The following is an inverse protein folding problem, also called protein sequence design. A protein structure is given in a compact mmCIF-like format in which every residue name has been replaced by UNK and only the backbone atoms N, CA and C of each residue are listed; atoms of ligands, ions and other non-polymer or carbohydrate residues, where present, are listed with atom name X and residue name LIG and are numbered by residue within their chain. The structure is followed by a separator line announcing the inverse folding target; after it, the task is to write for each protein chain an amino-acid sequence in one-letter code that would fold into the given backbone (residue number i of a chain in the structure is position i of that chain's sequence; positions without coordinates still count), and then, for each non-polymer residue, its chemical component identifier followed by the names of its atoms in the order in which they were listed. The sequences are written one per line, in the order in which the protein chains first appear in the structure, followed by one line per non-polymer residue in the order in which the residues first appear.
data_IF_131163063449
#
_entry.id   IF_131163063449
#
_cell.length_a   1.000
_cell.length_b   1.000
_cell.length_c   1.000
_cell.angle_alpha   90.00
_cell.angle_beta   90.00
_cell.angle_gamma   90.00
#
_symmetry.space_group_name_H-M   'P 1'
#
loop_
_entity.id
_entity.type
_entity.pdbx_description
1 polymer ?
#
# COMPACT_ATOMS: atom_id res chain seq x y z
N UNK A 1 39.63 -52.15 -57.60
CA UNK A 1 41.18 -52.03 -57.48
C UNK A 1 41.35 -50.94 -56.40
N UNK A 2 41.15 -51.22 -55.32
CA UNK A 2 42.45 -50.29 -54.11
C UNK A 2 42.09 -48.63 -54.45
N UNK A 3 42.68 -47.60 -53.50
CA UNK A 3 42.16 -47.65 -52.23
C UNK A 3 42.15 -46.20 -51.75
N UNK A 4 41.26 -46.07 -50.18
CA UNK A 4 41.30 -45.25 -48.99
C UNK A 4 42.34 -43.85 -49.50
N UNK A 5 41.78 -42.88 -49.33
CA UNK A 5 42.44 -42.11 -48.15
C UNK A 5 41.15 -41.01 -47.50
N UNK A 6 41.24 -41.40 -45.67
CA UNK A 6 40.50 -40.66 -45.08
C UNK A 6 41.78 -39.54 -44.92
N UNK A 7 41.41 -38.22 -44.75
CA UNK A 7 41.72 -37.13 -43.79
C UNK A 7 40.57 -36.22 -42.79
N UNK A 8 41.24 -36.57 -41.88
CA UNK A 8 40.45 -35.54 -40.86
C UNK A 8 40.77 -34.19 -40.23
N UNK A 9 39.96 -33.42 -39.95
CA UNK A 9 40.21 -31.73 -39.57
C UNK A 9 39.22 -31.86 -38.70
N UNK A 10 39.74 -32.02 -37.67
CA UNK A 10 39.11 -31.52 -36.19
C UNK A 10 38.97 -30.21 -35.97
N UNK A 11 38.06 -29.07 -35.81
CA UNK A 11 38.22 -28.27 -34.70
C UNK A 11 37.10 -27.45 -34.51
N UNK A 12 36.62 -26.72 -33.04
CA UNK A 12 35.99 -25.83 -32.80
C UNK A 12 34.54 -25.82 -32.70
N UNK A 13 34.11 -26.80 -31.81
CA UNK A 13 32.84 -26.22 -30.79
C UNK A 13 32.89 -24.98 -30.61
N UNK A 14 31.97 -23.79 -30.93
CA UNK A 14 31.44 -23.12 -30.07
C UNK A 14 30.34 -22.95 -29.47
N UNK A 15 30.84 -23.31 -27.90
CA UNK A 15 29.76 -23.70 -27.34
C UNK A 15 29.41 -21.80 -26.69
N UNK A 16 28.61 -21.46 -27.10
CA UNK A 16 27.65 -19.99 -27.07
C UNK A 16 27.15 -19.83 -25.24
N UNK A 17 27.90 -20.10 -24.31
CA UNK A 17 27.85 -19.84 -23.27
C UNK A 17 26.62 -18.20 -22.91
N UNK A 18 25.72 -18.33 -23.33
CA UNK A 18 24.44 -17.28 -22.96
C UNK A 18 25.05 -17.10 -21.51
N UNK A 19 26.08 -16.38 -20.65
CA UNK A 19 25.26 -15.62 -19.55
C UNK A 19 24.43 -14.50 -19.58
N UNK A 20 23.36 -15.18 -19.16
CA UNK A 20 22.29 -14.32 -18.69
C UNK A 20 22.89 -13.87 -17.00
N UNK A 21 23.75 -12.61 -17.39
CA UNK A 21 23.91 -11.86 -16.22
C UNK A 21 23.06 -11.69 -15.90
N UNK A 22 22.22 -12.05 -14.37
CA UNK A 22 21.09 -12.14 -13.77
C UNK A 22 21.80 -10.42 -13.20
N UNK A 23 21.51 -8.89 -13.91
CA UNK A 23 22.01 -7.79 -13.54
C UNK A 23 20.53 -7.45 -12.12
N UNK A 24 20.69 -7.92 -10.88
CA UNK A 24 20.14 -7.44 -10.25
C UNK A 24 20.41 -5.66 -9.96
N UNK A 25 19.39 -5.18 -10.86
CA UNK A 25 19.12 -3.58 -10.38
C UNK A 25 19.25 -3.79 -9.03
N UNK A 26 20.78 -3.00 -8.46
CA UNK A 26 20.78 -2.59 -7.38
C UNK A 26 20.32 -0.91 -7.19
N UNK A 27 19.05 -0.92 -7.44
CA UNK A 27 18.55 1.07 -7.59
C UNK A 27 19.24 2.16 -6.31
N UNK A 28 20.18 2.36 -7.26
CA UNK A 28 20.93 3.66 -6.13
C UNK A 28 20.24 4.35 -5.00
N UNK A 29 20.40 3.87 -4.10
CA UNK A 29 19.76 4.25 -2.58
C UNK A 29 20.20 5.88 -2.54
N UNK A 30 21.30 6.52 -3.19
CA UNK A 30 21.37 7.96 -3.44
C UNK A 30 20.02 8.83 -4.09
N UNK A 31 19.75 8.14 -4.52
CA UNK A 31 18.24 8.62 -5.80
C UNK A 31 17.32 8.20 -5.43
N UNK A 32 16.96 7.64 -4.55
CA UNK A 32 15.86 7.76 -3.49
C UNK A 32 15.11 9.02 -3.14
N UNK A 33 14.11 9.66 -4.00
CA UNK A 33 13.34 11.36 -2.90
C UNK A 33 13.55 10.87 -1.66
N UNK A 34 13.52 11.72 -0.94
CA UNK A 34 14.07 12.13 0.12
C UNK A 34 12.57 11.62 1.22
N UNK A 35 13.07 10.59 1.93
CA UNK A 35 11.81 9.91 2.59
C UNK A 35 11.16 11.24 2.95
N UNK A 36 10.46 11.70 2.41
CA UNK A 36 9.26 12.72 2.98
C UNK A 36 8.64 11.84 4.20
N UNK A 37 9.04 12.86 5.26
CA UNK A 37 8.82 12.19 6.53
C UNK A 37 7.01 12.02 6.92
N UNK A 38 6.70 11.30 6.00
CA UNK A 38 4.92 11.89 6.35
C UNK A 38 4.58 11.90 7.68
N UNK A 39 3.97 13.04 7.77
CA UNK A 39 3.54 12.94 9.17
C UNK A 39 2.66 12.05 9.69
N UNK A 40 1.84 10.97 8.86
CA UNK A 40 1.17 10.17 9.16
C UNK A 40 0.82 8.96 9.54
N UNK A 41 2.38 8.07 8.80
CA UNK A 41 2.26 7.09 8.86
C UNK A 41 2.93 7.04 10.46
N UNK A 42 2.37 5.86 10.41
CA UNK A 42 2.12 5.13 12.14
C UNK A 42 1.04 4.73 12.56
N UNK A 43 0.63 3.94 14.10
CA UNK A 43 -0.31 3.59 14.49
C UNK A 43 -1.34 4.67 14.79
N UNK A 44 -2.69 4.52 15.28
CA UNK A 44 -3.99 5.45 15.27
C UNK A 44 -4.85 4.55 16.02
N UNK A 45 -5.57 5.28 16.72
CA UNK A 45 -6.78 5.05 17.30
C UNK A 45 -7.97 5.95 17.10
N UNK A 46 -9.05 5.46 17.36
CA UNK A 46 -10.03 6.48 17.06
C UNK A 46 -11.76 5.64 17.56
N UNK A 47 -12.67 6.82 16.60
CA UNK A 47 -14.03 6.16 16.90
C UNK A 47 -14.94 6.25 15.51
N UNK A 48 -15.70 5.64 14.69
CA UNK A 48 -16.87 6.11 13.89
C UNK A 48 -17.96 6.12 14.29
N UNK A 49 -18.90 7.26 13.79
CA UNK A 49 -20.22 6.59 14.20
C UNK A 49 -20.89 6.45 12.46
N UNK A 50 -22.14 6.12 12.18
CA UNK A 50 -22.84 5.45 11.39
C UNK A 50 -24.31 6.81 11.04
N UNK A 51 -24.12 7.53 9.53
CA UNK A 51 -24.72 8.27 9.17
C UNK A 51 -25.08 9.36 10.32
N UNK A 52 -25.71 10.21 10.75
CA UNK A 52 -25.59 11.76 11.54
C UNK A 52 -25.22 11.18 13.00
N UNK A 53 -25.26 9.90 13.44
CA UNK A 53 -24.50 9.78 14.60
C UNK A 53 -23.11 10.57 15.44
N UNK A 54 -23.09 10.24 16.49
CA UNK A 54 -21.46 10.39 17.31
C UNK A 54 -20.81 9.54 17.01
N UNK A 55 -19.45 9.81 16.64
CA UNK A 55 -18.74 8.80 16.89
C UNK A 55 -18.67 7.42 17.98
N UNK A 56 -19.08 6.44 18.25
CA UNK A 56 -18.52 5.49 19.42
C UNK A 56 -18.15 4.41 19.34
N UNK A 57 -18.05 4.34 17.80
CA UNK A 57 -17.58 2.90 17.44
C UNK A 57 -16.00 2.92 17.75
N UNK A 58 -15.24 2.03 18.26
CA UNK A 58 -13.19 2.05 18.34
C UNK A 58 -12.84 1.34 17.58
N UNK A 59 -12.15 1.50 16.72
CA UNK A 59 -11.42 0.97 15.51
C UNK A 59 -9.89 1.63 15.73
N UNK A 60 -8.85 1.00 14.95
CA UNK A 60 -7.39 1.45 14.32
C UNK A 60 -7.53 1.70 13.58
N UNK A 61 -6.12 2.44 13.01
CA UNK A 61 -5.16 2.36 11.90
C UNK A 61 -3.68 2.29 11.82
N UNK A 62 -3.80 1.99 10.98
CA UNK A 62 -1.76 1.57 10.86
C UNK A 62 -1.60 2.07 9.22
N UNK A 63 -1.18 3.03 9.30
CA UNK A 63 -0.86 3.62 7.60
C UNK A 63 0.96 3.75 7.84
N UNK A 64 1.32 2.96 6.43
CA UNK A 64 2.51 2.20 6.27
C UNK A 64 2.94 3.59 5.55
N UNK A 65 4.59 3.75 5.62
CA UNK A 65 4.97 4.56 4.35
C UNK A 65 5.12 4.58 3.08
N UNK A 66 4.90 2.88 2.47
CA UNK A 66 4.34 2.71 1.26
C UNK A 66 2.74 3.05 0.37
N UNK A 67 2.10 3.64 1.28
CA UNK A 67 0.66 3.82 0.46
C UNK A 67 -0.30 3.27 1.11
N UNK A 68 0.11 1.86 2.05
CA UNK A 68 -1.06 0.88 2.22
C UNK A 68 -1.32 1.48 3.96
N UNK A 69 -2.25 0.96 4.31
CA UNK A 69 -3.39 0.96 5.34
C UNK A 69 -4.15 -0.25 5.92
N UNK A 70 -3.99 -0.56 6.83
CA UNK A 70 -4.88 -1.45 7.80
C UNK A 70 -5.48 -1.32 8.62
N UNK A 71 -7.05 -1.19 8.36
CA UNK A 71 -7.92 -0.81 9.69
C UNK A 71 -8.74 -2.03 10.50
N UNK A 72 -8.82 -1.89 11.66
CA UNK A 72 -9.25 -3.05 12.79
C UNK A 72 -10.43 -1.77 13.35
N UNK A 73 -11.66 -2.72 13.56
CA UNK A 73 -12.99 -1.98 14.43
C UNK A 73 -13.54 -3.29 15.43
N UNK A 74 -13.74 -3.10 16.15
CA UNK A 74 -14.67 -3.88 17.32
C UNK A 74 -16.08 -4.09 16.50
N UNK A 75 -16.25 -3.19 15.79
CA UNK A 75 -17.75 -3.79 15.66
C UNK A 75 -17.70 -5.24 14.42
N UNK A 76 -16.18 -5.24 13.87
CA UNK A 76 -15.89 -5.69 12.71
C UNK A 76 -15.14 -7.28 12.81
N UNK A 77 -15.56 -8.63 12.21
CA UNK A 77 -14.75 -9.55 13.10
C UNK A 77 -13.58 -9.87 11.77
N UNK A 78 -12.62 -8.52 11.27
CA UNK A 78 -12.16 -8.92 10.08
C UNK A 78 -10.96 -7.47 10.19
N UNK A 79 -10.34 -7.97 9.59
CA UNK A 79 -9.23 -6.60 9.38
C UNK A 79 -9.38 -6.07 7.69
N UNK A 80 -9.66 -4.96 7.50
CA UNK A 80 -9.57 -4.45 6.39
C UNK A 80 -8.03 -4.08 5.91
N UNK A 81 -7.99 -3.81 4.30
CA UNK A 81 -6.70 -3.43 3.78
C UNK A 81 -7.18 -2.43 3.06
N UNK A 82 -6.08 -1.70 2.80
CA UNK A 82 -6.51 -0.91 1.40
C UNK A 82 -5.09 0.44 1.40
N UNK A 83 -5.55 1.20 0.74
CA UNK A 83 -4.59 2.64 0.30
C UNK A 83 -3.98 3.67 0.85
N UNK A 84 -3.69 4.25 0.70
CA UNK A 84 -3.89 5.82 1.46
C UNK A 84 -2.69 6.83 0.66
N UNK A 85 -3.54 8.11 0.76
CA UNK A 85 -2.75 9.15 0.22
C UNK A 85 -2.85 10.32 0.81
N UNK A 86 -2.05 11.24 0.78
CA UNK A 86 -1.70 12.59 1.71
C UNK A 86 -1.07 13.74 0.50
N UNK A 87 -2.48 14.70 0.37
CA UNK A 87 -1.98 15.87 -0.81
C UNK A 87 -2.61 16.98 0.02
N UNK A 88 -1.65 17.75 0.90
CA UNK A 88 -1.49 18.89 1.72
C UNK A 88 -2.13 18.27 3.20
N UNK A 89 -2.99 18.85 3.76
CA UNK A 89 -3.71 18.39 4.81
C UNK A 89 -4.94 17.19 4.75
N UNK A 90 -5.04 16.99 3.58
CA UNK A 90 -6.47 16.04 2.83
C UNK A 90 -5.96 14.71 2.82
N UNK A 91 -6.81 13.99 3.59
CA UNK A 91 -5.83 12.34 3.74
C UNK A 91 -6.94 11.97 3.00
N UNK A 92 -6.66 11.08 1.96
CA UNK A 92 -8.14 9.82 1.12
C UNK A 92 -7.13 8.90 1.65
N UNK A 93 -8.37 7.73 2.16
CA UNK A 93 -8.12 6.01 1.90
C UNK A 93 -9.01 5.26 0.67
N UNK A 94 -8.37 4.47 0.69
CA UNK A 94 -9.52 3.15 0.13
C UNK A 94 -9.14 1.79 -0.10
N UNK A 95 -10.37 1.32 0.67
CA UNK A 95 -10.56 0.03 1.35
C UNK A 95 -11.42 -0.76 1.39
N UNK A 96 -11.28 -2.01 0.99
CA UNK A 96 -12.54 -3.23 0.58
C UNK A 96 -12.89 -4.19 1.83
N UNK A 97 -13.79 -4.11 1.69
CA UNK A 97 -14.50 -4.93 3.20
C UNK A 97 -14.37 -6.79 2.09
N UNK A 98 -14.45 -7.63 3.06
CA UNK A 98 -14.55 -8.85 2.27
C UNK A 98 -15.99 -9.10 2.02
N UNK A 99 -15.88 -9.07 0.56
CA UNK A 99 -17.19 -9.11 -0.59
C UNK A 99 -16.95 -8.30 -1.78
N UNK A 100 -16.09 -7.35 -1.48
CA UNK A 100 -15.54 -6.65 -2.59
C UNK A 100 -16.09 -5.38 -2.54
N UNK A 101 -17.06 -4.74 -2.09
CA UNK A 101 -17.59 -3.23 -1.25
C UNK A 101 -16.38 -2.49 -0.51
N UNK A 102 -16.02 -1.26 -1.44
CA UNK A 102 -15.38 -0.48 -1.46
C UNK A 102 -15.44 0.85 -0.87
N UNK A 103 -15.14 1.24 0.34
CA UNK A 103 -14.89 2.46 1.03
C UNK A 103 -13.90 3.12 1.08
N UNK A 104 -13.97 4.34 1.34
CA UNK A 104 -13.30 5.08 1.57
C UNK A 104 -13.33 6.52 3.01
N UNK A 105 -12.62 6.72 3.27
CA UNK A 105 -11.80 7.66 4.30
C UNK A 105 -11.52 9.20 3.57
N UNK A 106 -12.50 10.15 3.71
CA UNK A 106 -12.15 11.01 3.28
C UNK A 106 -12.10 12.33 4.55
N UNK A 107 -11.06 13.22 4.71
CA UNK A 107 -10.42 13.26 5.95
C UNK A 107 -9.28 14.36 5.91
N UNK A 108 -9.27 15.16 7.39
CA UNK A 108 -8.23 15.95 7.04
C UNK A 108 -7.44 15.77 8.60
N UNK A 109 -5.86 16.05 8.35
CA UNK A 109 -4.61 15.86 9.01
C UNK A 109 -4.56 16.99 9.67
N UNK A 110 -4.69 16.64 11.03
CA UNK A 110 -3.55 18.45 12.01
C UNK A 110 -2.27 17.94 12.40
N UNK A 111 -1.66 18.74 12.44
CA UNK A 111 -0.42 18.45 13.01
C UNK A 111 -0.38 18.93 13.95
N UNK A 112 -0.52 19.91 14.03
CA UNK A 112 -0.35 20.31 15.67
C UNK A 112 -0.83 19.77 16.48
N UNK A 113 -2.22 18.95 16.09
CA UNK A 113 -2.97 17.76 17.36
C UNK A 113 -2.71 16.73 17.02
N UNK A 114 -1.73 16.53 15.67
CA UNK A 114 -1.92 15.13 15.66
C UNK A 114 -2.80 14.07 15.48
N UNK A 115 -3.81 14.70 14.84
CA UNK A 115 -5.29 14.21 14.85
C UNK A 115 -5.36 13.93 13.53
N UNK A 116 -6.29 13.10 13.02
CA UNK A 116 -7.17 12.84 11.36
C UNK A 116 -8.73 12.95 11.62
N UNK A 117 -9.41 13.74 11.26
CA UNK A 117 -10.82 13.72 11.22
C UNK A 117 -11.91 13.85 10.12
N UNK A 118 -12.79 13.63 9.75
CA UNK A 118 -13.66 13.28 8.44
C UNK A 118 -14.53 12.71 8.59
N UNK A 119 -14.85 12.06 7.20
CA UNK A 119 -15.68 11.67 6.89
C UNK A 119 -15.86 10.10 6.25
N UNK A 120 -16.11 8.94 6.02
CA UNK A 120 -16.14 7.50 5.76
C UNK A 120 -17.53 7.48 4.94
N UNK A 121 -17.61 6.77 4.01
CA UNK A 121 -18.23 6.44 3.00
C UNK A 121 -18.09 5.27 1.53
N UNK A 122 -19.25 4.53 1.20
CA UNK A 122 -18.94 3.37 0.24
C UNK A 122 -18.62 4.24 -1.24
N UNK A 123 -17.85 3.23 -1.90
CA UNK A 123 -17.85 3.69 -3.39
C UNK A 123 -18.32 2.87 -4.21
N UNK A 124 -18.82 3.27 -5.93
CA UNK A 124 -19.65 4.33 -6.02
C UNK A 124 -20.25 4.63 -4.84
N UNK A 125 -21.21 5.97 -4.48
CA UNK A 125 -21.67 6.94 -3.71
C UNK A 125 -23.00 6.06 -3.90
N UNK A 126 -23.43 5.18 -3.39
CA UNK A 126 -24.92 4.20 -2.99
C UNK A 126 -25.52 4.27 -1.73
N UNK A 127 -25.14 4.24 -0.81
CA UNK A 127 -25.70 4.59 0.55
C UNK A 127 -24.58 4.38 1.53
N UNK A 128 -24.74 5.30 2.66
CA UNK A 128 -24.14 5.02 3.94
C UNK A 128 -22.89 5.99 4.01
N UNK A 129 -22.39 5.82 5.30
CA UNK A 129 -21.35 6.68 5.61
C UNK A 129 -21.38 7.45 7.37
N UNK A 130 -20.59 8.33 7.73
CA UNK A 130 -20.51 9.04 8.99
C UNK A 130 -19.65 9.57 9.38
N UNK A 131 -19.06 10.22 10.46
CA UNK A 131 -18.32 11.24 11.12
C UNK A 131 -17.25 10.20 11.44
N UNK A 132 -16.03 10.86 11.85
CA UNK A 132 -14.72 9.60 12.86
C UNK A 132 -13.76 10.65 12.81
N UNK A 133 -13.09 9.90 13.47
CA UNK A 133 -11.54 10.55 14.08
C UNK A 133 -10.21 9.61 14.33
N UNK A 134 -9.37 9.74 14.56
CA UNK A 134 -7.92 9.21 14.94
C UNK A 134 -6.92 10.59 15.53
N UNK A 135 -6.49 9.99 16.58
CA UNK A 135 -5.41 10.20 17.33
C UNK A 135 -4.49 9.23 17.34
N UNK A 136 -2.99 9.90 16.92
CA UNK A 136 -1.39 9.42 16.74
C UNK A 136 -0.89 8.46 17.82
N UNK A 137 -0.82 7.39 18.26
CA UNK A 137 -0.39 6.61 19.13
C UNK A 137 1.27 7.33 19.32
N UNK A 138 1.46 7.71 20.14
CA UNK A 138 2.83 8.13 20.81
C UNK A 138 3.41 7.31 20.40
#
# INVERSE_FOLDING_TARGET
MLTNLYRTTLACMFILFCACQKEICYEDLNNKPPLQKYPVPGGWLGKFGQGNDAPNLHFAALFKPEGTVTIEADALPYILFGNWNLVGDSLKTSYAFPGGEKFEFAAKYSDTVRRIEGYWKALPPTVGGGKFYLEKIN
#
